data_IF_532489077890
#
_entry.id   IF_532489077890
#
_cell.length_a   1.000
_cell.length_b   1.000
_cell.length_c   1.000
_cell.angle_alpha   90.00
_cell.angle_beta   90.00
_cell.angle_gamma   90.00
#
_symmetry.space_group_name_H-M   'P 1'
#
loop_
_entity.id
_entity.type
_entity.pdbx_description
1 polymer ?
#
# COMPACT_ATOMS: atom_id res chain seq x y z
N UNK A 1 -6.57 -18.22 -12.36
CA UNK A 1 -4.91 -17.49 -12.15
C UNK A 1 -4.50 -18.06 -13.50
N UNK A 2 -4.32 -17.13 -14.16
CA UNK A 2 -3.94 -17.76 -15.90
C UNK A 2 -2.52 -18.23 -15.98
N UNK A 3 -1.53 -18.47 -16.58
CA UNK A 3 -0.52 -18.85 -16.88
C UNK A 3 0.74 -17.89 -16.90
N UNK A 4 -0.33 -16.62 -17.94
CA UNK A 4 0.43 -15.91 -18.16
C UNK A 4 0.39 -14.42 -16.77
N UNK A 5 -0.43 -14.61 -15.95
CA UNK A 5 -0.61 -13.66 -14.85
C UNK A 5 0.67 -14.33 -13.73
N UNK A 6 0.42 -15.70 -13.89
CA UNK A 6 1.66 -16.06 -12.87
C UNK A 6 2.63 -16.27 -13.67
N UNK A 7 3.34 -15.77 -14.59
CA UNK A 7 4.51 -15.67 -15.29
C UNK A 7 5.12 -14.22 -15.05
N UNK A 8 3.84 -13.08 -14.90
CA UNK A 8 4.14 -11.69 -14.69
C UNK A 8 4.77 -11.59 -13.25
N UNK A 9 3.58 -12.33 -12.49
CA UNK A 9 3.89 -11.95 -11.08
C UNK A 9 5.76 -12.96 -10.99
N UNK A 10 5.32 -13.98 -11.40
CA UNK A 10 7.26 -14.50 -11.32
C UNK A 10 8.28 -13.73 -11.55
N UNK A 11 8.14 -13.20 -12.84
CA UNK A 11 8.92 -11.95 -13.23
C UNK A 11 9.13 -10.72 -12.52
N UNK A 12 7.95 -10.38 -11.51
CA UNK A 12 8.38 -8.82 -10.53
C UNK A 12 8.89 -9.52 -8.92
N UNK A 13 9.09 -10.45 -9.08
CA UNK A 13 9.53 -11.06 -7.80
C UNK A 13 10.75 -10.90 -8.11
N UNK A 14 11.65 -10.71 -8.93
CA UNK A 14 13.11 -10.50 -9.56
C UNK A 14 13.25 -9.59 -8.69
N UNK A 15 14.09 -8.93 -7.59
CA UNK A 15 14.88 -7.62 -7.23
C UNK A 15 14.38 -6.78 -7.93
N UNK A 16 15.52 -6.95 -8.98
CA UNK A 16 16.20 -5.80 -9.85
C UNK A 16 15.08 -5.75 -11.17
N UNK A 17 13.73 -6.17 -11.25
CA UNK A 17 12.99 -5.95 -12.65
C UNK A 17 12.52 -5.03 -11.65
N UNK A 18 11.91 -5.60 -10.38
CA UNK A 18 11.00 -4.99 -9.40
C UNK A 18 11.42 -3.47 -8.69
N UNK A 19 12.88 -3.13 -8.42
CA UNK A 19 13.62 -1.98 -8.78
C UNK A 19 13.22 -1.22 -9.38
N UNK A 20 13.71 -1.48 -10.84
CA UNK A 20 13.82 -0.87 -12.27
C UNK A 20 12.40 -0.04 -12.45
N UNK A 21 11.38 -0.86 -12.38
CA UNK A 21 9.66 -0.29 -12.66
C UNK A 21 9.42 0.46 -11.63
N UNK A 22 10.20 0.43 -10.37
CA UNK A 22 9.75 1.22 -8.98
C UNK A 22 10.30 2.56 -9.75
N UNK A 23 11.59 2.55 -9.84
CA UNK A 23 12.59 3.59 -9.99
C UNK A 23 12.03 4.34 -11.22
N UNK A 24 11.94 3.47 -12.60
CA UNK A 24 11.18 4.64 -13.88
C UNK A 24 9.88 5.31 -13.38
N UNK A 25 8.89 4.48 -12.78
CA UNK A 25 7.53 4.93 -12.31
C UNK A 25 7.20 6.08 -11.55
N UNK A 26 8.22 5.73 -9.92
CA UNK A 26 8.39 6.90 -9.08
C UNK A 26 8.86 7.74 -9.15
N UNK A 27 10.33 8.11 -9.78
CA UNK A 27 11.48 8.40 -9.19
C UNK A 27 12.43 9.33 -11.32
N UNK A 28 11.58 8.59 -12.06
CA UNK A 28 11.91 9.53 -13.35
C UNK A 28 13.21 8.46 -13.56
N UNK A 29 13.23 6.82 -13.26
CA UNK A 29 14.75 6.66 -13.54
C UNK A 29 15.83 6.82 -13.65
N UNK A 30 15.46 7.53 -11.78
CA UNK A 30 16.90 7.69 -10.97
C UNK A 30 16.94 6.72 -10.57
N UNK A 31 18.06 6.02 -10.18
CA UNK A 31 18.26 5.09 -9.24
C UNK A 31 18.35 5.41 -7.35
N UNK A 32 16.73 5.25 -7.12
CA UNK A 32 16.49 5.27 -5.66
C UNK A 32 16.54 4.56 -4.86
N UNK A 33 15.62 3.21 -5.53
CA UNK A 33 15.59 1.84 -4.88
C UNK A 33 16.63 0.80 -5.40
N UNK A 34 17.25 0.29 -5.07
CA UNK A 34 17.74 -0.75 -5.45
C UNK A 34 17.96 -1.95 -5.28
N UNK A 35 18.22 -3.13 -5.99
CA UNK A 35 17.32 -4.75 -5.47
C UNK A 35 17.89 -5.27 -4.06
N UNK A 36 19.42 -4.82 -3.72
CA UNK A 36 20.18 -5.08 -2.34
C UNK A 36 19.30 -4.59 -0.98
N UNK A 37 18.73 -3.81 -1.08
CA UNK A 37 17.97 -2.72 -0.29
C UNK A 37 16.49 -3.21 0.18
N UNK A 38 15.80 -4.07 -1.13
CA UNK A 38 14.09 -4.99 -1.25
C UNK A 38 14.43 -6.02 -0.57
N UNK A 39 13.54 -6.44 0.51
CA UNK A 39 13.06 -7.85 0.59
C UNK A 39 11.96 -8.33 0.94
N UNK A 40 11.16 -9.28 0.74
CA UNK A 40 10.11 -9.79 0.07
C UNK A 40 9.21 -9.68 1.20
N UNK A 41 7.89 -9.56 1.19
CA UNK A 41 7.04 -9.42 2.48
C UNK A 41 5.80 -10.42 2.10
N UNK A 42 5.40 -10.68 2.89
CA UNK A 42 3.94 -11.52 2.72
C UNK A 42 2.39 -10.92 2.40
N UNK A 43 2.21 -11.34 1.06
CA UNK A 43 1.33 -10.92 0.08
C UNK A 43 -0.29 -10.82 0.72
N UNK A 44 -0.23 -11.92 1.97
CA UNK A 44 -1.55 -12.22 2.39
C UNK A 44 -1.88 -10.82 4.10
N UNK A 45 -2.74 -10.20 3.88
CA UNK A 45 -3.09 -9.33 4.89
C UNK A 45 -4.24 -9.95 5.18
N UNK A 46 -4.47 -10.04 6.84
CA UNK A 46 -6.00 -10.58 7.44
C UNK A 46 -6.34 -9.75 7.91
N UNK A 47 -7.76 -8.76 7.52
CA UNK A 47 -8.51 -7.93 8.28
C UNK A 47 -9.90 -7.99 9.08
N UNK A 48 -10.23 -7.55 9.93
CA UNK A 48 -11.66 -7.63 10.25
C UNK A 48 -12.43 -6.90 9.87
N UNK A 49 -13.68 -7.55 9.03
CA UNK A 49 -14.25 -7.14 8.48
C UNK A 49 -15.47 -6.18 9.59
N UNK A 50 -15.62 -4.97 9.49
CA UNK A 50 -16.41 -4.20 10.49
C UNK A 50 -17.99 -4.64 10.52
N UNK A 51 -18.31 -5.33 9.87
CA UNK A 51 -19.95 -5.68 9.88
C UNK A 51 -20.17 -6.88 10.53
N UNK A 52 -19.37 -8.19 10.39
CA UNK A 52 -19.95 -9.57 10.51
C UNK A 52 -18.88 -10.79 11.73
N UNK A 53 -17.55 -9.65 12.01
CA UNK A 53 -16.24 -10.26 12.74
C UNK A 53 -15.46 -11.14 11.85
N UNK A 54 -15.98 -11.43 10.96
CA UNK A 54 -15.83 -12.45 9.79
C UNK A 54 -14.04 -11.70 9.57
N UNK A 55 -13.03 -12.43 10.03
CA UNK A 55 -11.21 -12.30 9.20
C UNK A 55 -11.51 -12.06 7.59
N UNK A 56 -11.22 -11.04 6.78
CA UNK A 56 -11.27 -11.10 5.44
C UNK A 56 -9.41 -10.95 5.14
N UNK A 57 -9.09 -12.20 4.00
CA UNK A 57 -7.80 -12.14 3.43
C UNK A 57 -7.33 -11.18 2.65
N UNK A 58 -6.89 -10.04 2.55
CA UNK A 58 -6.74 -9.48 1.26
C UNK A 58 -5.58 -9.99 0.91
N UNK A 59 -4.85 -10.15 -0.63
CA UNK A 59 -3.98 -10.52 -1.47
C UNK A 59 -3.04 -10.14 -1.88
N UNK A 60 -2.16 -9.35 -1.61
CA UNK A 60 -1.22 -7.72 -2.39
C UNK A 60 -0.30 -8.87 -3.74
N UNK A 61 -0.47 -8.58 -4.69
CA UNK A 61 0.30 -9.47 -5.76
C UNK A 61 1.84 -9.55 -5.29
N UNK A 62 2.61 -8.50 -5.40
CA UNK A 62 4.25 -8.74 -5.16
C UNK A 62 4.34 -7.46 -4.22
N UNK A 63 4.04 -7.67 -3.08
CA UNK A 63 4.61 -6.96 -1.87
C UNK A 63 6.15 -6.88 -1.60
N UNK A 64 7.14 -5.91 -1.21
CA UNK A 64 8.51 -5.40 -1.02
C UNK A 64 8.53 -4.74 0.02
N UNK A 65 9.13 -4.67 0.78
CA UNK A 65 10.07 -3.75 1.93
C UNK A 65 11.38 -2.96 1.53
N UNK A 66 11.39 -2.04 1.38
CA UNK A 66 12.60 -1.14 0.84
C UNK A 66 13.49 -0.82 2.49
N UNK A 67 14.38 -0.71 2.34
CA UNK A 67 15.30 -0.79 3.58
C UNK A 67 16.29 0.84 3.13
N UNK A 68 16.42 1.47 3.30
CA UNK A 68 17.20 3.21 2.84
C UNK A 68 17.71 3.80 4.63
N UNK A 69 19.17 3.49 4.38
CA UNK A 69 19.21 4.27 5.79
C UNK A 69 18.72 3.77 7.07
N UNK A 70 18.34 4.60 7.78
CA UNK A 70 17.66 3.92 9.01
C UNK A 70 15.76 4.30 8.80
N UNK A 71 15.54 3.77 7.74
CA UNK A 71 13.98 4.13 7.27
C UNK A 71 13.77 2.91 6.47
N UNK A 72 12.34 2.57 6.36
CA UNK A 72 11.83 2.15 5.69
C UNK A 72 10.44 2.20 4.96
N UNK A 73 10.04 1.77 4.23
CA UNK A 73 9.06 1.80 3.16
C UNK A 73 8.35 0.76 2.47
N UNK A 74 6.98 0.45 2.38
CA UNK A 74 6.42 -0.16 1.59
C UNK A 74 6.43 0.03 0.22
N UNK A 75 6.22 -1.37 -1.03
CA UNK A 75 6.07 -1.51 -2.14
C UNK A 75 4.93 -2.16 -2.70
N UNK A 76 4.26 -2.37 -3.09
CA UNK A 76 3.43 -3.38 -3.98
C UNK A 76 3.47 -3.00 -5.08
N UNK A 77 3.43 -3.76 -5.78
CA UNK A 77 3.33 -3.73 -7.55
C UNK A 77 1.80 -4.82 -7.53
N UNK A 78 1.05 -4.68 -8.10
CA UNK A 78 -0.50 -5.14 -8.40
C UNK A 78 -0.46 -5.21 -9.81
N UNK A 79 -0.65 -6.49 -10.33
CA UNK A 79 -0.77 -6.68 -11.77
C UNK A 79 -2.58 -6.97 -12.55
N UNK A 80 -2.96 -6.00 -13.14
CA UNK A 80 -3.73 -6.06 -13.78
C UNK A 80 -4.11 -6.38 -15.56
N UNK A 81 -4.76 -7.45 -15.83
CA UNK A 81 -4.67 -7.85 -16.88
C UNK A 81 -6.06 -6.82 -17.72
N UNK A 82 -7.04 -6.86 -17.13
CA UNK A 82 -8.12 -6.08 -16.99
C UNK A 82 -8.74 -4.55 -16.43
N UNK A 83 -9.16 -3.86 -17.16
CA UNK A 83 -9.39 -2.20 -15.76
C UNK A 83 -10.09 -2.81 -14.20
N UNK A 84 -10.33 -2.36 -13.54
CA UNK A 84 -10.39 -2.44 -12.37
C UNK A 84 -10.99 -1.60 -11.42
N UNK A 85 -12.47 -1.11 -11.98
CA UNK A 85 -12.99 0.27 -11.08
C UNK A 85 -12.87 0.37 -9.60
N UNK A 86 -12.77 -0.58 -9.03
CA UNK A 86 -12.83 -0.95 -7.47
C UNK A 86 -11.07 -0.71 -7.23
N UNK A 87 -10.31 -0.52 -7.98
CA UNK A 87 -8.63 -0.42 -7.56
C UNK A 87 -8.72 0.32 -6.44
N UNK A 88 -9.01 1.82 -6.88
CA UNK A 88 -8.49 2.73 -5.71
C UNK A 88 -8.80 2.27 -4.12
N UNK A 89 -10.54 1.74 -4.03
CA UNK A 89 -10.68 1.44 -2.89
C UNK A 89 -10.17 -0.14 -2.43
N UNK A 90 -9.63 -0.78 -3.30
CA UNK A 90 -8.90 -2.25 -2.61
C UNK A 90 -7.86 -1.85 -2.41
N UNK A 91 -6.55 -0.60 -3.15
CA UNK A 91 -5.84 -0.20 -2.47
C UNK A 91 -5.66 0.72 -1.01
N UNK A 92 -6.12 1.37 -0.64
CA UNK A 92 -6.47 1.75 0.70
C UNK A 92 -7.69 0.46 1.66
N UNK A 93 -7.80 -0.28 1.32
CA UNK A 93 -7.77 -2.17 1.95
C UNK A 93 -6.37 -2.34 2.22
N UNK A 94 -5.61 -2.27 0.80
CA UNK A 94 -4.27 -2.74 1.72
C UNK A 94 -3.26 -2.04 2.73
N UNK A 95 -3.67 -0.62 1.86
CA UNK A 95 -2.98 0.35 2.39
C UNK A 95 -3.24 0.69 4.37
N UNK A 96 -4.39 0.17 4.65
CA UNK A 96 -4.99 0.18 5.69
C UNK A 96 -4.74 -1.06 6.75
N UNK A 97 -4.89 -1.82 6.40
CA UNK A 97 -4.30 -3.45 6.69
C UNK A 97 -2.43 -3.25 7.03
N UNK A 98 -2.00 -2.95 6.27
CA UNK A 98 -0.30 -2.75 6.13
C UNK A 98 -0.14 -1.62 7.45
N UNK A 99 -0.72 -0.91 7.71
CA UNK A 99 -0.88 0.50 8.59
C UNK A 99 -1.29 0.20 10.18
N UNK A 100 -2.55 -1.11 9.86
CA UNK A 100 -2.84 -1.77 11.41
C UNK A 100 -1.81 -2.90 12.08
N UNK A 101 -0.82 -3.64 11.06
CA UNK A 101 -0.05 -4.32 11.52
C UNK A 101 1.12 -3.77 12.11
N UNK A 102 1.59 -2.44 10.98
CA UNK A 102 2.65 -1.58 11.89
C UNK A 102 2.35 -1.11 13.40
N UNK A 103 1.11 -0.58 13.51
CA UNK A 103 0.79 -0.11 14.83
C UNK A 103 0.73 -1.35 15.93
N UNK A 104 0.26 -2.74 15.75
CA UNK A 104 0.48 -3.61 15.78
C UNK A 104 1.96 -3.65 16.90
N UNK A 105 2.67 -4.37 16.12
CA UNK A 105 4.01 -4.44 16.20
C UNK A 105 4.54 -2.75 16.90
N UNK A 106 4.40 -1.88 16.97
CA UNK A 106 4.73 -0.49 17.83
C UNK A 106 4.38 -0.74 19.60
N UNK A 107 2.68 -1.58 19.23
CA UNK A 107 2.35 -1.70 20.46
C UNK A 107 2.80 -2.72 21.11
N UNK A 108 3.29 -3.72 20.78
CA UNK A 108 4.03 -5.00 21.10
C UNK A 108 5.30 -4.69 21.82
N UNK A 109 6.03 -3.65 21.32
CA UNK A 109 7.86 -3.26 21.30
C UNK A 109 7.38 -1.93 22.27
N UNK A 110 6.40 -0.97 22.78
CA UNK A 110 6.06 -0.55 23.76
C UNK A 110 6.29 -1.12 24.84
N UNK A 111 4.86 -2.23 24.60
CA UNK A 111 4.57 -3.02 25.95
C UNK A 111 5.71 -3.83 26.42
N UNK A 112 7.28 -4.21 25.45
CA UNK A 112 7.90 -5.01 25.92
C UNK A 112 9.34 -3.71 26.51
N UNK A 113 9.19 -2.64 26.20
CA UNK A 113 9.95 -1.81 27.05
C UNK A 113 9.94 -0.78 27.84
N UNK A 114 8.30 -1.01 27.75
CA UNK A 114 7.55 0.11 29.16
C UNK A 114 7.13 1.37 28.36
N UNK A 115 7.63 1.66 27.45
CA UNK A 115 7.51 3.05 26.84
C UNK A 115 6.04 3.44 26.49
N UNK A 116 5.19 3.63 27.38
CA UNK A 116 3.92 4.35 27.22
C UNK A 116 3.40 5.69 26.84
N UNK A 117 3.53 6.36 26.02
CA UNK A 117 3.06 7.37 25.74
C UNK A 117 1.74 8.07 26.20
N UNK A 118 0.83 6.98 26.74
CA UNK A 118 -0.14 7.43 27.23
C UNK A 118 -0.76 5.96 27.67
N UNK A 119 -0.95 6.12 29.20
CA UNK A 119 -1.88 4.87 29.65
C UNK A 119 -2.99 4.60 28.99
N UNK A 120 -3.96 5.56 28.46
CA UNK A 120 -5.22 4.90 28.31
C UNK A 120 -5.33 4.82 26.48
N UNK A 121 -4.58 5.74 25.68
CA UNK A 121 -4.12 4.78 24.36
C UNK A 121 -3.55 3.99 24.22
N UNK A 122 -2.15 3.77 24.91
CA UNK A 122 -0.84 2.73 24.45
C UNK A 122 -0.55 2.38 23.21
N UNK A 123 -0.81 3.44 22.46
CA UNK A 123 -0.82 3.25 20.98
C UNK A 123 0.42 3.91 20.57
N UNK A 124 0.75 4.80 19.48
CA UNK A 124 2.22 5.00 19.22
C UNK A 124 2.27 6.71 19.89
N UNK A 125 3.39 6.58 20.13
CA UNK A 125 3.54 8.03 20.65
C UNK A 125 4.00 9.29 19.24
N UNK A 126 4.28 10.47 20.44
CA UNK A 126 4.34 11.99 18.72
C UNK A 126 5.55 11.67 18.12
N UNK A 127 6.44 11.01 18.70
CA UNK A 127 8.11 10.70 18.35
C UNK A 127 7.77 9.41 16.96
N UNK A 128 7.39 8.69 16.78
CA UNK A 128 6.92 7.10 16.61
C UNK A 128 5.95 7.52 14.87
N UNK A 129 6.35 6.76 13.60
CA UNK A 129 5.95 7.55 12.91
C UNK A 129 5.92 5.99 11.68
N UNK A 130 5.23 5.37 11.43
CA UNK A 130 4.59 4.46 10.01
C UNK A 130 5.54 4.86 8.84
N UNK A 131 5.60 3.72 8.31
CA UNK A 131 6.65 3.39 7.32
C UNK A 131 5.50 3.78 6.21
N UNK A 132 5.67 4.61 5.31
CA UNK A 132 4.84 4.94 4.20
C UNK A 132 4.44 3.35 3.01
N UNK A 133 3.69 3.30 2.31
CA UNK A 133 2.93 2.05 2.15
C UNK A 133 2.47 2.85 0.36
N UNK A 134 2.80 2.06 -0.55
CA UNK A 134 2.58 2.74 -1.59
C UNK A 134 2.32 1.65 -3.28
N UNK A 135 1.57 1.35 -3.44
CA UNK A 135 0.88 0.89 -4.29
C UNK A 135 1.20 1.36 -5.58
N UNK A 136 1.75 0.16 -6.63
CA UNK A 136 1.71 0.49 -8.22
C UNK A 136 1.29 -0.53 -8.84
N UNK A 137 0.23 0.19 -9.69
CA UNK A 137 -0.63 -0.81 -10.53
C UNK A 137 -0.56 -0.80 -11.84
N UNK A 138 0.15 -2.31 -12.18
CA UNK A 138 0.91 -1.76 -13.64
C UNK A 138 -0.57 -2.70 -15.06
N UNK A 139 -1.21 -2.35 -15.19
CA UNK A 139 -1.95 -2.29 -16.65
C UNK A 139 -1.06 -3.15 -17.73
N UNK A 140 -1.88 -4.45 -17.84
CA UNK A 140 -1.20 -5.10 -18.88
C UNK A 140 -2.61 -5.54 -20.05
N UNK A 141 -3.20 -4.78 -19.98
CA UNK A 141 -4.54 -4.73 -20.88
C UNK A 141 -4.00 -3.77 -22.45
N UNK A 142 -4.84 -4.10 -23.56
CA UNK A 142 -4.78 -3.35 -24.39
C UNK A 142 -5.42 -1.79 -24.60
N UNK A 143 -5.84 -2.30 -23.09
CA UNK A 143 -6.70 -0.33 -23.14
C UNK A 143 -5.54 0.55 -22.25
N UNK A 144 -5.96 1.95 -22.70
CA UNK A 144 -5.61 2.63 -21.50
C UNK A 144 -6.52 2.59 -19.92
N UNK A 145 -5.96 2.72 -19.24
CA UNK A 145 -6.61 2.82 -17.30
C UNK A 145 -7.75 3.88 -17.32
N UNK A 146 -7.30 4.53 -17.71
CA UNK A 146 -8.17 5.80 -17.86
C UNK A 146 -8.69 6.28 -16.11
N UNK A 147 -9.84 6.46 -15.75
CA UNK A 147 -10.58 6.86 -14.63
C UNK A 147 -11.43 5.42 -14.06
N UNK A 148 -11.30 5.25 -12.82
CA UNK A 148 -11.00 5.72 -11.50
C UNK A 148 -9.32 5.02 -11.79
N UNK A 149 -8.70 6.90 -11.08
CA UNK A 149 -6.92 6.38 -10.88
C UNK A 149 -6.81 6.66 -9.13
N UNK A 150 -7.99 7.64 -8.68
CA UNK A 150 -7.87 7.61 -7.00
C UNK A 150 -9.00 7.27 -6.34
N UNK A 151 -9.34 7.56 -5.40
CA UNK A 151 -10.62 7.54 -4.75
C UNK A 151 -11.46 8.52 -5.03
N UNK A 152 -10.96 9.73 -5.63
CA UNK A 152 -12.06 10.57 -5.88
C UNK A 152 -12.24 10.82 -7.40
N UNK A 153 -11.84 10.19 -7.98
CA UNK A 153 -12.48 9.97 -9.06
C UNK A 153 -13.87 9.00 -9.29
N UNK A 154 -14.00 7.98 -8.40
CA UNK A 154 -15.13 7.62 -7.42
C UNK A 154 -15.99 8.10 -6.65
N UNK A 155 -15.79 8.99 -5.96
CA UNK A 155 -16.79 10.27 -4.83
C UNK A 155 -17.75 11.15 -5.74
N UNK A 156 -18.91 10.79 -5.59
CA UNK A 156 -20.15 12.51 -6.02
C UNK A 156 -19.85 13.48 -5.08
N UNK A 157 -19.27 14.62 -5.20
CA UNK A 157 -19.33 15.73 -4.52
C UNK A 157 -20.48 16.37 -5.06
N UNK A 158 -21.39 17.13 -3.96
CA UNK A 158 -22.13 18.62 -4.31
C UNK A 158 -21.48 19.32 -4.88
N UNK A 159 -22.54 20.02 -6.00
CA UNK A 159 -21.52 21.50 -6.79
C UNK A 159 -20.88 22.05 -5.77
N UNK A 160 -21.60 22.62 -4.89
CA UNK A 160 -21.35 23.96 -3.97
C UNK A 160 -20.16 23.57 -3.70
N UNK A 161 -19.88 22.06 -2.87
CA UNK A 161 -18.78 22.16 -1.77
C UNK A 161 -17.54 20.93 -2.08
N UNK A 162 -17.80 20.81 -3.48
CA UNK A 162 -16.78 19.97 -4.28
C UNK A 162 -15.31 19.54 -3.84
N UNK A 163 -14.97 20.87 -4.37
CA UNK A 163 -13.27 21.18 -4.35
C UNK A 163 -13.12 21.63 -2.88
N UNK A 164 -13.84 22.21 -2.12
CA UNK A 164 -13.39 21.80 -0.41
C UNK A 164 -13.38 20.28 0.25
N UNK A 165 -14.32 19.42 -0.34
CA UNK A 165 -14.10 18.42 0.49
C UNK A 165 -12.80 17.21 -0.27
N UNK A 166 -12.89 17.91 -1.57
CA UNK A 166 -11.79 16.97 -2.15
C UNK A 166 -10.62 17.64 -1.41
N UNK A 167 -10.01 18.51 -1.35
CA UNK A 167 -8.67 19.22 -0.74
C UNK A 167 -9.12 18.57 0.84
N UNK A 168 -10.07 18.53 1.73
CA UNK A 168 -10.23 17.56 3.08
C UNK A 168 -9.74 15.94 2.54
N UNK A 169 -9.90 15.79 1.95
CA UNK A 169 -9.95 13.98 1.86
C UNK A 169 -8.17 13.58 1.42
N UNK A 170 -7.88 14.82 0.58
CA UNK A 170 -6.40 14.88 0.87
C UNK A 170 -5.11 15.25 2.04
N UNK A 171 -6.37 15.51 2.99
CA UNK A 171 -5.30 16.34 4.44
C UNK A 171 -5.64 15.41 5.25
N UNK A 172 -6.51 14.08 5.23
CA UNK A 172 -6.63 12.92 6.35
C UNK A 172 -6.42 11.60 5.98
N UNK A 173 -5.43 11.22 4.44
CA UNK A 173 -4.48 9.58 4.26
C UNK A 173 -3.16 10.42 4.28
#
# INVERSE_FOLDING_TARGET
MGAKDLAEKNLLQYKDVFSDIVNVNLFGGRCYVSAEELSREPGELITKAVSDDKLRQLQMDVPMKCKKHNRSFFLCLENQSDKNNVMPVRDMGYQHAKYMEQIKEVKESNRKTGNYPNPMTKELNDSQKLSPVITLVLNYSQNEWGKPRCLNDMLEFPEDIGEKLTKLSLIHI
#
